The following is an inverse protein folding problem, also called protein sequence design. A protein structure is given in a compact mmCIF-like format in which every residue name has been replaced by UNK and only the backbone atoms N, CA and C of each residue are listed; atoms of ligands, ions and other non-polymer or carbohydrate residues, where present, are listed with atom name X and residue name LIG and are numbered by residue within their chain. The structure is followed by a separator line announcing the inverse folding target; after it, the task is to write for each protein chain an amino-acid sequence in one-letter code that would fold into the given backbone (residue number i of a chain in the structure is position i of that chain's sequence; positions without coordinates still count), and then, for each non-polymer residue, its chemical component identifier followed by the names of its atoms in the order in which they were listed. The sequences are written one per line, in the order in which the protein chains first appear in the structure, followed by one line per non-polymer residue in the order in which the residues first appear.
data_IF_584209773243
#
_entry.id   IF_584209773243
#
_cell.length_a   1.000
_cell.length_b   1.000
_cell.length_c   1.000
_cell.angle_alpha   90.00
_cell.angle_beta   90.00
_cell.angle_gamma   90.00
#
_symmetry.space_group_name_H-M   'P 1'
#
loop_
_entity.id
_entity.type
_entity.pdbx_description
1 polymer ?
#
# COMPACT_ATOMS: atom_id res chain seq x y z
N UNK A 1 40.51 58.68 0.88
CA UNK A 1 39.83 59.25 -0.11
C UNK A 1 39.04 58.12 -0.91
N UNK A 2 38.38 57.37 -0.29
CA UNK A 2 36.44 57.45 -0.22
C UNK A 2 36.31 56.53 -1.34
N UNK A 3 35.17 55.55 -0.76
CA UNK A 3 33.87 55.60 -1.43
C UNK A 3 33.70 54.47 -3.03
N UNK A 4 32.86 53.28 -2.72
CA UNK A 4 31.70 52.55 -2.04
C UNK A 4 31.47 51.75 -2.16
N UNK A 5 31.06 50.63 -1.31
CA UNK A 5 30.51 49.55 -0.97
C UNK A 5 29.56 48.80 -2.28
N UNK A 6 29.62 48.34 -3.40
CA UNK A 6 28.24 47.35 -4.11
C UNK A 6 27.56 46.41 -3.14
N UNK A 7 26.75 46.85 -2.33
CA UNK A 7 25.45 45.95 -1.96
C UNK A 7 25.15 44.71 -2.53
N UNK A 8 25.75 43.39 -2.19
CA UNK A 8 24.62 42.52 -3.14
C UNK A 8 23.46 42.76 -2.40
N UNK A 9 22.30 42.54 -2.99
CA UNK A 9 20.74 42.67 -2.73
C UNK A 9 20.89 41.09 -2.54
N UNK A 10 20.47 40.81 -1.18
CA UNK A 10 20.45 39.46 -1.27
C UNK A 10 18.89 39.25 -0.94
N UNK A 11 17.95 39.03 -1.91
CA UNK A 11 16.49 38.93 -2.23
C UNK A 11 16.19 37.54 -1.67
N UNK A 12 15.65 37.90 -0.09
CA UNK A 12 15.38 36.60 0.78
C UNK A 12 13.56 36.45 0.32
N UNK A 13 13.30 35.25 -0.49
CA UNK A 13 12.21 34.98 -0.70
C UNK A 13 11.82 34.69 0.26
N UNK A 14 11.07 34.61 1.43
CA UNK A 14 10.33 34.47 2.45
C UNK A 14 8.96 33.71 1.94
N UNK A 15 8.88 32.68 1.82
CA UNK A 15 7.33 32.21 1.24
C UNK A 15 6.73 31.87 2.81
N UNK A 16 5.71 32.84 3.31
CA UNK A 16 5.33 33.20 4.18
C UNK A 16 3.08 32.47 3.57
N UNK A 17 3.35 31.05 3.50
CA UNK A 17 1.99 30.12 3.75
C UNK A 17 1.21 30.81 4.79
N UNK A 18 0.58 31.92 4.56
CA UNK A 18 -0.72 32.27 5.72
C UNK A 18 -2.14 31.38 4.74
N UNK A 19 -2.42 30.94 5.50
CA UNK A 19 -3.99 30.70 5.31
C UNK A 19 -4.73 29.15 5.54
N UNK A 20 -4.50 28.02 6.26
CA UNK A 20 -4.94 27.46 7.20
C UNK A 20 -6.73 27.82 7.37
N UNK A 21 -7.55 27.69 6.29
CA UNK A 21 -8.76 27.40 6.09
C UNK A 21 -8.90 26.37 7.34
N UNK A 22 -9.79 26.52 8.15
CA UNK A 22 -10.50 26.02 9.63
C UNK A 22 -11.61 24.87 8.73
N UNK A 23 -11.20 23.49 8.64
CA UNK A 23 -11.92 22.52 8.27
C UNK A 23 -12.49 21.75 9.50
N UNK A 24 -13.42 22.26 10.08
CA UNK A 24 -14.30 21.30 11.52
C UNK A 24 -13.53 21.04 12.56
N UNK A 25 -14.07 21.64 13.65
CA UNK A 25 -13.15 22.56 14.89
C UNK A 25 -12.89 20.61 16.00
N UNK A 26 -13.78 20.15 15.34
CA UNK A 26 -13.77 18.58 16.63
C UNK A 26 -12.58 17.62 15.72
N UNK A 27 -11.55 17.76 16.88
CA UNK A 27 -10.09 17.23 16.68
C UNK A 27 -10.76 16.02 16.33
N UNK A 28 -9.83 15.40 15.47
CA UNK A 28 -9.72 13.41 14.90
C UNK A 28 -9.47 12.94 15.83
N UNK A 29 -9.66 11.43 15.52
CA UNK A 29 -8.74 10.71 16.53
C UNK A 29 -7.41 10.99 16.45
N UNK A 30 -6.94 10.99 18.10
CA UNK A 30 -5.07 11.46 18.00
C UNK A 30 -4.08 10.93 16.75
N UNK A 31 -3.83 11.79 16.37
CA UNK A 31 -2.53 11.45 15.04
C UNK A 31 -2.01 10.08 15.84
N UNK A 32 -2.18 8.46 15.29
CA UNK A 32 -1.52 7.70 16.12
C UNK A 32 -0.13 7.47 14.73
N UNK A 33 0.15 8.34 14.36
CA UNK A 33 1.66 8.24 13.18
C UNK A 33 2.87 7.76 13.71
N UNK A 34 2.80 7.96 15.54
CA UNK A 34 3.87 7.28 16.24
C UNK A 34 3.94 5.65 15.56
N UNK A 35 2.87 5.20 15.55
CA UNK A 35 2.70 3.88 15.24
C UNK A 35 3.09 3.18 13.91
N UNK A 36 3.15 3.80 13.04
CA UNK A 36 4.03 4.00 11.62
C UNK A 36 5.68 3.51 11.22
N UNK A 37 6.03 3.80 12.83
CA UNK A 37 7.89 4.40 12.85
C UNK A 37 8.63 2.80 12.96
N UNK A 38 9.57 2.88 12.43
CA UNK A 38 10.31 1.24 12.65
C UNK A 38 10.00 0.45 11.69
N UNK A 39 10.89 -0.50 11.81
CA UNK A 39 10.45 -1.96 10.88
C UNK A 39 8.77 -2.03 11.31
N UNK A 40 8.37 -2.98 9.89
CA UNK A 40 7.17 -2.94 9.78
C UNK A 40 7.38 -4.58 8.74
N UNK A 41 6.79 -5.64 9.74
CA UNK A 41 6.76 -6.79 9.46
C UNK A 41 5.63 -6.94 7.75
N UNK A 42 5.57 -7.28 6.54
CA UNK A 42 4.48 -7.65 5.66
C UNK A 42 4.64 -8.85 5.33
N UNK A 43 3.56 -9.25 5.30
CA UNK A 43 2.99 -10.41 4.27
C UNK A 43 2.30 -9.85 3.37
N UNK A 44 3.26 -10.47 1.72
CA UNK A 44 2.36 -10.56 0.73
C UNK A 44 1.62 -11.90 0.21
N UNK A 45 0.27 -12.19 0.42
CA UNK A 45 -0.04 -13.46 0.12
C UNK A 45 -0.64 -12.91 -1.14
N UNK A 46 -0.15 -14.16 -2.05
CA UNK A 46 -1.13 -14.22 -3.48
C UNK A 46 -1.76 -15.40 -3.34
N UNK A 47 -3.06 -14.97 -3.81
CA UNK A 47 -3.98 -15.77 -3.95
C UNK A 47 -5.08 -16.17 -5.50
N UNK A 48 -5.77 -17.19 -5.88
CA UNK A 48 -5.85 -17.44 -7.38
C UNK A 48 -7.24 -18.35 -6.76
N UNK A 49 -7.60 -17.89 -8.19
CA UNK A 49 -9.22 -18.85 -8.40
C UNK A 49 -9.19 -20.16 -8.80
N UNK A 50 -10.44 -21.26 -8.63
CA UNK A 50 -10.48 -22.16 -9.44
C UNK A 50 -10.83 -21.84 -11.07
N UNK A 51 -10.05 -22.70 -11.69
CA UNK A 51 -9.64 -21.94 -13.45
C UNK A 51 -9.05 -20.77 -13.75
N UNK A 52 -8.77 -20.14 -13.06
CA UNK A 52 -7.46 -18.83 -13.26
C UNK A 52 -6.21 -19.27 -12.80
N UNK A 53 -5.20 -19.08 -13.59
CA UNK A 53 -3.99 -18.93 -13.38
C UNK A 53 -3.33 -17.81 -13.08
N UNK A 54 -2.69 -17.57 -12.37
CA UNK A 54 -1.95 -16.55 -11.53
C UNK A 54 -1.12 -15.90 -12.49
N UNK A 55 -0.97 -14.17 -13.14
CA UNK A 55 -0.50 -13.53 -14.27
C UNK A 55 0.92 -13.06 -14.21
N UNK A 56 1.02 -13.71 -12.49
CA UNK A 56 2.52 -13.53 -12.11
C UNK A 56 3.28 -14.59 -11.54
N UNK A 57 4.71 -14.92 -11.46
CA UNK A 57 5.53 -15.66 -10.92
C UNK A 57 5.54 -14.74 -9.13
N UNK A 58 5.77 -15.95 -8.24
CA UNK A 58 6.26 -15.22 -6.83
C UNK A 58 7.17 -13.91 -6.92
N UNK A 59 8.58 -13.91 -7.24
CA UNK A 59 9.77 -13.24 -7.86
C UNK A 59 8.97 -12.19 -8.45
N UNK A 60 7.66 -11.66 -9.26
CA UNK A 60 7.13 -10.55 -9.75
C UNK A 60 6.49 -9.74 -8.93
N UNK A 61 5.87 -11.11 -8.28
CA UNK A 61 5.04 -10.53 -6.77
C UNK A 61 5.59 -9.72 -5.90
N UNK A 62 6.93 -10.51 -5.62
CA UNK A 62 7.85 -9.68 -4.20
C UNK A 62 8.51 -8.34 -4.99
N UNK A 63 8.93 -8.41 -6.41
CA UNK A 63 9.63 -6.67 -6.71
C UNK A 63 8.00 -5.91 -6.84
N UNK A 64 6.94 -6.45 -7.28
CA UNK A 64 6.02 -5.09 -7.65
C UNK A 64 4.92 -5.04 -6.44
N UNK A 65 5.24 -5.98 -5.64
CA UNK A 65 4.16 -5.17 -3.99
C UNK A 65 5.14 -5.18 -2.94
N UNK A 66 6.19 -6.07 -2.50
CA UNK A 66 6.69 -5.97 -1.43
C UNK A 66 8.05 -5.13 -1.54
N UNK A 67 8.99 -4.84 -2.64
CA UNK A 67 9.93 -3.98 -2.43
C UNK A 67 9.74 -2.58 -2.96
N UNK A 68 8.30 -2.33 -4.01
CA UNK A 68 7.99 -1.06 -4.58
C UNK A 68 7.47 -0.48 -3.49
N UNK A 69 6.48 -1.24 -2.01
CA UNK A 69 6.40 -0.75 -1.17
C UNK A 69 7.12 -0.43 -0.35
N UNK A 70 8.57 -1.73 -0.40
CA UNK A 70 9.48 -1.25 0.75
C UNK A 70 9.94 0.35 0.47
N UNK A 71 10.21 -0.15 -0.82
CA UNK A 71 10.90 1.83 -1.12
C UNK A 71 10.35 2.47 -0.93
N UNK A 72 9.16 3.20 -1.42
CA UNK A 72 7.88 3.91 -1.02
C UNK A 72 7.82 4.58 0.32
N UNK A 73 7.48 3.61 1.35
CA UNK A 73 7.54 3.71 2.60
C UNK A 73 9.01 4.47 3.17
N UNK A 74 9.77 3.53 3.11
CA UNK A 74 11.71 4.27 3.02
C UNK A 74 11.87 5.34 2.85
N UNK A 75 10.99 5.75 1.37
CA UNK A 75 11.82 6.92 0.56
C UNK A 75 10.62 8.17 1.24
N UNK A 76 9.44 8.02 1.62
CA UNK A 76 8.27 8.89 1.93
C UNK A 76 8.29 9.13 3.22
N UNK A 77 9.06 8.35 4.52
CA UNK A 77 9.15 8.66 5.55
C UNK A 77 10.45 8.97 6.44
N UNK A 78 11.28 9.51 5.20
CA UNK A 78 12.60 9.68 4.93
C UNK A 78 13.70 8.39 6.29
N UNK A 79 13.31 7.29 5.94
CA UNK A 79 13.84 6.34 6.22
C UNK A 79 13.04 6.20 8.38
N UNK A 80 12.06 6.68 8.57
CA UNK A 80 11.79 6.45 9.86
C UNK A 80 10.68 5.29 9.73
N UNK A 81 10.38 4.92 8.60
CA UNK A 81 9.31 3.38 8.45
C UNK A 81 10.30 2.45 7.58
N UNK A 82 10.51 1.13 8.03
CA UNK A 82 11.21 0.52 7.06
C UNK A 82 10.17 -1.19 7.00
N UNK A 83 10.10 -1.42 5.42
CA UNK A 83 9.21 -2.76 5.00
C UNK A 83 10.44 -3.63 5.39
N UNK A 84 9.98 -4.83 6.00
CA UNK A 84 10.79 -6.26 5.76
C UNK A 84 9.32 -7.17 5.66
N UNK A 85 9.61 -8.12 5.23
CA UNK A 85 8.64 -9.13 4.12
C UNK A 85 9.07 -10.02 3.88
N UNK A 86 8.09 -11.12 3.53
CA UNK A 86 7.66 -12.30 2.81
C UNK A 86 7.02 -11.78 1.85
N UNK A 87 6.74 -13.09 0.58
CA UNK A 87 5.75 -13.35 -0.44
C UNK A 87 5.46 -14.84 0.05
N UNK A 88 4.29 -14.91 0.24
CA UNK A 88 3.53 -16.26 -0.24
C UNK A 88 2.62 -16.70 -0.92
N UNK A 89 2.24 -17.95 -1.94
CA UNK A 89 1.54 -18.03 -2.66
C UNK A 89 1.79 -18.94 -3.92
N UNK A 90 1.09 -19.37 -4.67
CA UNK A 90 -0.50 -18.77 -4.70
C UNK A 90 -1.29 -19.60 -4.67
N UNK A 91 -2.00 -19.47 -3.25
CA UNK A 91 -3.33 -20.33 -2.67
C UNK A 91 -4.30 -20.23 -3.61
N UNK A 92 -4.96 -21.24 -4.32
CA UNK A 92 -6.23 -21.51 -4.53
C UNK A 92 -7.29 -21.44 -3.59
N UNK A 93 -8.08 -20.30 -3.94
CA UNK A 93 -9.44 -19.68 -2.79
C UNK A 93 -10.42 -21.42 -3.40
N UNK A 94 -11.38 -21.44 -2.40
CA UNK A 94 -12.26 -22.18 -2.36
C UNK A 94 -13.65 -21.54 -3.42
N UNK A 95 -13.31 -20.58 -4.16
CA UNK A 95 -14.78 -19.99 -4.86
C UNK A 95 -14.52 -19.42 -5.86
N UNK A 96 -15.19 -18.85 -7.04
CA UNK A 96 -15.04 -18.28 -8.19
C UNK A 96 -14.39 -16.64 -8.25
N UNK A 97 -13.86 -16.24 -8.92
CA UNK A 97 -13.69 -14.29 -8.04
C UNK A 97 -14.93 -13.99 -8.40
N UNK A 98 -16.35 -14.28 -9.29
CA UNK A 98 -17.28 -14.22 -9.44
C UNK A 98 -17.88 -13.79 -7.83
N UNK A 99 -17.75 -14.71 -7.12
CA UNK A 99 -18.54 -15.47 -5.95
C UNK A 99 -18.08 -14.15 -4.81
N UNK A 100 -16.94 -13.57 -4.86
CA UNK A 100 -16.48 -12.30 -4.07
C UNK A 100 -16.88 -10.75 -4.46
N UNK A 101 -17.40 -11.03 -5.62
CA UNK A 101 -18.09 -9.56 -6.04
C UNK A 101 -16.47 -8.28 -6.43
N UNK A 102 -15.60 -8.36 -6.18
CA UNK A 102 -14.63 -7.36 -5.83
C UNK A 102 -14.94 -6.63 -7.34
N UNK A 103 -15.58 -5.54 -7.30
CA UNK A 103 -15.46 -4.44 -8.42
C UNK A 103 -13.94 -4.29 -9.20
N UNK A 104 -13.78 -4.37 -10.08
CA UNK A 104 -12.77 -3.26 -10.86
C UNK A 104 -12.38 -2.25 -10.88
N UNK A 105 -13.93 -1.22 -10.29
CA UNK A 105 -14.07 -0.14 -10.16
C UNK A 105 -14.34 -0.01 -8.34
N UNK A 106 -13.08 -0.07 -7.69
CA UNK A 106 -13.06 0.43 -6.22
C UNK A 106 -13.92 1.46 -5.16
N UNK A 107 -15.10 1.97 -6.30
CA UNK A 107 -15.61 2.48 -5.46
C UNK A 107 -17.13 2.27 -5.01
N UNK A 108 -17.37 0.78 -5.26
CA UNK A 108 -18.58 -0.04 -4.29
C UNK A 108 -17.88 -1.06 -4.00
N UNK A 109 -17.04 -1.08 -2.62
CA UNK A 109 -16.73 -2.65 -2.40
C UNK A 109 -17.65 -2.78 -1.41
N UNK A 110 -18.34 -4.09 -1.58
CA UNK A 110 -18.81 -4.98 -0.66
C UNK A 110 -17.93 -5.50 0.78
N UNK A 111 -17.97 -4.78 1.61
CA UNK A 111 -17.02 -5.19 2.65
C UNK A 111 -16.86 -6.47 3.56
N UNK A 112 -18.60 -6.59 3.12
CA UNK A 112 -18.60 -8.20 3.61
C UNK A 112 -18.16 -9.52 2.89
N UNK A 113 -17.89 -9.40 1.54
CA UNK A 113 -17.30 -9.75 0.31
C UNK A 113 -15.82 -9.93 0.84
N UNK A 114 -15.04 -8.52 0.23
CA UNK A 114 -13.89 -8.24 0.60
C UNK A 114 -13.44 -9.21 2.34
N UNK A 115 -14.23 -9.09 3.60
CA UNK A 115 -14.34 -10.00 4.24
C UNK A 115 -13.90 -11.44 3.96
N UNK A 116 -14.63 -11.99 3.11
CA UNK A 116 -14.64 -13.25 2.97
C UNK A 116 -13.37 -13.44 2.22
N UNK A 117 -12.85 -12.95 1.05
CA UNK A 117 -11.78 -13.04 0.15
C UNK A 117 -10.81 -13.25 1.46
N UNK A 118 -10.89 -11.84 2.52
CA UNK A 118 -9.60 -12.32 3.43
C UNK A 118 -9.50 -13.63 4.02
N UNK A 119 -10.89 -13.76 4.53
CA UNK A 119 -10.69 -15.61 5.97
C UNK A 119 -10.41 -16.63 4.69
N UNK A 120 -10.75 -16.50 3.43
CA UNK A 120 -10.53 -17.74 2.62
C UNK A 120 -9.29 -17.78 2.56
N UNK A 121 -8.45 -16.81 2.35
CA UNK A 121 -6.90 -16.55 1.65
C UNK A 121 -6.26 -16.77 3.20
N UNK A 122 -6.60 -16.24 3.97
CA UNK A 122 -5.72 -16.85 5.35
C UNK A 122 -5.93 -17.85 5.63
N UNK A 123 -7.27 -18.94 5.65
CA UNK A 123 -7.47 -20.04 5.45
C UNK A 123 -6.54 -21.01 4.54
N UNK A 124 -6.43 -21.08 3.41
CA UNK A 124 -5.95 -21.44 2.53
C UNK A 124 -4.06 -21.71 2.80
N UNK A 125 -3.93 -20.25 3.81
CA UNK A 125 -2.39 -20.35 3.85
C UNK A 125 -2.38 -20.54 5.36
N UNK A 126 -2.86 -20.93 6.05
CA UNK A 126 -2.75 -21.86 7.26
C UNK A 126 -1.63 -22.64 7.87
N UNK A 127 -1.76 -23.92 6.84
CA UNK A 127 -0.84 -24.56 7.25
C UNK A 127 0.75 -24.40 7.03
N UNK A 128 1.18 -23.02 6.18
CA UNK A 128 2.64 -22.79 5.54
C UNK A 128 3.22 -21.70 6.43
N UNK A 129 2.26 -21.08 6.79
CA UNK A 129 2.00 -19.80 7.17
C UNK A 129 2.09 -19.39 9.09
N UNK A 130 3.27 -18.78 9.53
CA UNK A 130 2.95 -18.13 11.16
C UNK A 130 2.62 -17.00 11.57
N UNK A 131 1.02 -16.61 11.02
CA UNK A 131 0.72 -15.09 11.04
C UNK A 131 1.53 -14.28 12.03
N UNK A 132 1.08 -14.71 13.49
CA UNK A 132 1.82 -14.06 14.63
C UNK A 132 3.51 -13.43 14.00
N UNK A 133 3.91 -14.02 13.52
CA UNK A 133 5.32 -13.29 12.69
C UNK A 133 5.20 -11.75 12.00
N UNK A 134 3.78 -11.21 11.26
CA UNK A 134 3.91 -10.06 10.54
C UNK A 134 2.69 -9.30 11.52
N UNK A 135 3.09 -7.61 11.20
CA UNK A 135 2.40 -7.15 11.45
C UNK A 135 1.26 -6.64 10.65
N UNK A 136 1.79 -6.71 9.31
CA UNK A 136 0.59 -6.48 8.30
C UNK A 136 0.36 -7.61 7.04
N UNK A 137 -1.02 -7.73 6.51
CA UNK A 137 -0.86 -8.53 5.79
C UNK A 137 -1.87 -8.23 4.75
N UNK A 138 -1.07 -8.13 3.23
CA UNK A 138 -1.35 -7.73 2.06
C UNK A 138 -2.04 -8.94 0.76
N UNK A 139 -3.54 -9.11 0.45
CA UNK A 139 -3.87 -10.03 -0.06
C UNK A 139 -3.81 -9.89 -1.50
N UNK A 140 -2.85 -10.24 -2.57
CA UNK A 140 -2.77 -10.15 -3.63
C UNK A 140 -3.91 -10.58 -4.71
N UNK A 141 -4.45 -10.61 -5.69
CA UNK A 141 -5.32 -11.60 -5.83
C UNK A 141 -4.58 -11.92 -7.63
N UNK A 142 -4.58 -12.91 -7.72
CA UNK A 142 -3.65 -13.33 -9.47
C UNK A 142 -4.65 -13.19 -10.44
N UNK A 143 -4.96 -12.13 -11.09
CA UNK A 143 -6.42 -12.14 -12.28
C UNK A 143 -5.34 -11.42 -13.07
N UNK A 144 -5.02 -12.30 -14.32
CA UNK A 144 -4.79 -11.23 -15.77
C UNK A 144 -5.81 -10.46 -15.91
N UNK A 145 -5.49 -8.91 -15.41
CA UNK A 145 -6.35 -8.10 -16.44
C UNK A 145 -5.93 -7.48 -17.88
N UNK A 146 -6.85 -8.31 -18.81
CA UNK A 146 -6.64 -7.81 -20.06
C UNK A 146 -5.82 -5.94 -20.25
N UNK A 147 -5.68 -5.61 -21.30
CA UNK A 147 -5.56 -4.13 -21.66
C UNK A 147 -6.65 -3.41 -20.96
N UNK A 148 -6.39 -2.36 -20.60
CA UNK A 148 -7.49 -1.02 -19.80
C UNK A 148 -7.91 -0.87 -21.37
N UNK A 149 -8.94 -0.92 -21.86
CA UNK A 149 -9.58 -0.41 -22.64
C UNK A 149 -9.69 1.17 -22.18
N UNK A 150 -8.87 1.90 -23.10
CA UNK A 150 -8.77 3.42 -23.30
C UNK A 150 -9.45 3.92 -23.80
N UNK A 151 -10.95 4.51 -23.17
CA UNK A 151 -12.15 4.99 -23.44
C UNK A 151 -11.80 6.11 -23.19
N UNK A 152 -10.99 7.26 -24.20
CA UNK A 152 -11.60 8.55 -24.44
C UNK A 152 -13.03 9.10 -24.42
#
# INVERSE_FOLDING_TARGET
MSQRLLARALVAVTLAVAACATVGDAPGPPLRAQHALGVRRLLVLGVSFPGIEPGRTPAQLREHVLERSAEYYATQSWGKTRIEGDVKGWYRLPRSLEDYKVSPHNVEVDRSRVRLLVEDALSAAEKDVVFAQYDHIAVTVGVRRGPASATA
#
